data_IF_294042160993
#
_entry.id   IF_294042160993
#
_cell.length_a   1.000
_cell.length_b   1.000
_cell.length_c   1.000
_cell.angle_alpha   90.00
_cell.angle_beta   90.00
_cell.angle_gamma   90.00
#
_symmetry.space_group_name_H-M   'P 1'
#
loop_
_entity.id
_entity.type
_entity.pdbx_description
1 polymer ?
#
# COMPACT_ATOMS: atom_id res chain seq x y z
N UNK A 1 -23.65 -21.47 2.93
CA UNK A 1 -22.62 -22.12 2.19
C UNK A 1 -22.21 -21.29 1.11
N UNK A 2 -21.73 -20.27 1.56
CA UNK A 2 -20.95 -19.35 0.84
C UNK A 2 -19.54 -18.62 1.18
N UNK A 3 -18.95 -19.53 1.34
CA UNK A 3 -17.96 -18.98 1.59
C UNK A 3 -17.00 -18.56 0.59
N UNK A 4 -16.38 -17.37 0.05
CA UNK A 4 -16.09 -17.00 -1.04
C UNK A 4 -15.08 -17.53 -1.21
N UNK A 5 -14.70 -18.02 -2.57
CA UNK A 5 -13.71 -18.89 -3.54
C UNK A 5 -12.71 -17.73 -3.45
N UNK A 6 -12.46 -17.29 -2.60
CA UNK A 6 -10.98 -15.98 -3.15
C UNK A 6 -10.01 -17.35 -3.27
N UNK A 7 -10.27 -17.12 -5.13
CA UNK A 7 -8.66 -17.94 -5.76
C UNK A 7 -7.45 -17.83 -5.54
N UNK A 8 -7.53 -16.25 -4.90
CA UNK A 8 -5.99 -15.85 -4.54
C UNK A 8 -5.99 -16.20 -2.87
N UNK A 9 -4.54 -16.96 -2.59
CA UNK A 9 -4.28 -17.10 -1.16
C UNK A 9 -3.91 -15.40 -0.68
N UNK A 10 -4.08 -15.18 0.50
CA UNK A 10 -4.58 -13.92 1.29
C UNK A 10 -3.10 -13.97 1.36
N UNK A 11 -1.67 -14.51 1.48
CA UNK A 11 -0.22 -14.49 1.20
C UNK A 11 0.16 -13.66 -0.17
N UNK A 12 -0.85 -13.56 -1.41
CA UNK A 12 -0.61 -12.64 -2.81
C UNK A 12 -0.84 -11.22 -1.74
N UNK A 13 -1.30 -10.52 -1.56
CA UNK A 13 -1.41 -9.66 -0.79
C UNK A 13 0.06 -8.60 -0.51
N UNK A 14 0.54 -9.75 0.43
CA UNK A 14 2.11 -9.17 0.87
C UNK A 14 2.74 -8.84 -0.39
N UNK A 15 2.66 -9.48 -1.44
CA UNK A 15 3.55 -8.94 -2.64
C UNK A 15 3.64 -7.05 -2.56
N UNK A 16 2.36 -6.39 -2.29
CA UNK A 16 2.59 -5.24 -2.18
C UNK A 16 3.50 -4.56 -1.15
N UNK A 17 3.89 -4.49 -0.39
CA UNK A 17 4.94 -4.93 0.59
C UNK A 17 6.47 -4.20 -0.28
N UNK A 18 7.00 -5.18 -0.84
CA UNK A 18 8.08 -4.90 -1.57
C UNK A 18 7.86 -3.82 -2.72
N UNK A 19 6.66 -3.74 -3.08
CA UNK A 19 6.36 -3.05 -4.32
C UNK A 19 6.27 -1.61 -3.37
N UNK A 20 5.79 -1.30 -2.98
CA UNK A 20 5.64 0.17 -2.02
C UNK A 20 6.68 0.28 -1.21
N UNK A 21 7.63 -0.26 -0.97
CA UNK A 21 9.28 0.16 -0.53
C UNK A 21 10.11 -0.05 -1.41
N UNK A 22 9.64 -0.39 -2.71
CA UNK A 22 10.79 -0.37 -3.91
C UNK A 22 10.44 1.46 -4.42
N UNK A 23 8.71 1.58 -4.64
CA UNK A 23 8.38 2.98 -5.36
C UNK A 23 8.93 3.92 -4.66
N UNK A 24 8.49 3.64 -3.15
CA UNK A 24 8.87 4.93 -2.13
C UNK A 24 10.79 5.24 -2.05
N UNK A 25 11.16 4.60 -1.76
CA UNK A 25 12.73 4.65 -1.62
C UNK A 25 13.27 5.52 -2.62
N UNK A 26 12.60 4.97 -4.37
CA UNK A 26 13.27 5.08 -5.61
C UNK A 26 12.58 6.76 -5.66
N UNK A 27 11.11 6.97 -4.89
CA UNK A 27 11.43 8.62 -5.22
C UNK A 27 11.74 9.65 -3.95
N UNK A 28 11.98 8.69 -3.34
CA UNK A 28 12.51 9.26 -2.67
C UNK A 28 14.50 10.06 -2.91
N UNK A 29 15.15 8.96 -3.16
CA UNK A 29 16.51 9.18 -4.39
C UNK A 29 16.31 10.03 -5.49
N UNK A 30 15.64 10.21 -5.90
CA UNK A 30 15.41 11.28 -7.12
C UNK A 30 15.47 11.98 -7.23
N UNK A 31 14.69 12.76 -5.42
CA UNK A 31 15.23 14.06 -5.11
C UNK A 31 15.63 14.53 -3.94
N UNK A 32 16.45 13.75 -3.45
CA UNK A 32 17.35 14.28 -2.82
C UNK A 32 18.95 12.96 -3.19
N UNK A 33 19.90 13.94 -2.28
CA UNK A 33 21.39 12.99 -2.36
C UNK A 33 21.78 12.25 -0.71
N UNK A 34 21.35 13.79 0.03
CA UNK A 34 21.01 12.53 1.39
C UNK A 34 20.21 12.18 2.07
N UNK A 35 21.06 10.82 2.40
CA UNK A 35 20.22 9.80 2.84
C UNK A 35 19.20 9.92 3.73
N UNK A 36 19.62 10.77 4.33
CA UNK A 36 18.34 11.16 5.81
C UNK A 36 17.34 11.85 5.16
N UNK A 37 17.15 12.48 4.27
CA UNK A 37 15.92 13.06 3.36
C UNK A 37 15.40 12.13 2.45
N UNK A 38 16.33 11.11 1.68
CA UNK A 38 15.66 10.15 0.93
C UNK A 38 14.86 9.01 1.63
N UNK A 39 15.13 8.48 2.95
CA UNK A 39 14.69 8.21 4.10
C UNK A 39 13.14 8.93 4.61
N UNK A 40 13.26 9.89 4.82
CA UNK A 40 11.89 10.63 5.48
C UNK A 40 10.67 10.73 3.99
N UNK A 41 11.75 11.20 3.19
CA UNK A 41 10.18 11.54 1.93
C UNK A 41 9.60 10.05 1.24
N UNK A 42 10.87 8.74 1.38
CA UNK A 42 9.84 7.54 1.36
C UNK A 42 9.43 7.47 2.42
N UNK A 43 9.22 7.18 3.61
CA UNK A 43 8.38 6.99 4.68
C UNK A 43 6.93 8.32 4.41
N UNK A 44 7.28 9.34 4.42
CA UNK A 44 6.00 10.07 3.51
C UNK A 44 5.16 9.61 2.48
N UNK A 45 5.60 8.73 1.40
CA UNK A 45 4.90 8.53 0.68
C UNK A 45 4.71 7.25 0.94
N UNK A 46 5.33 6.37 1.27
CA UNK A 46 4.83 4.88 1.71
C UNK A 46 3.48 5.38 2.92
N UNK A 47 3.60 6.17 3.51
CA UNK A 47 2.11 7.00 4.27
C UNK A 47 1.43 7.60 3.67
N UNK A 48 1.47 7.62 2.93
CA UNK A 48 0.12 8.33 1.92
C UNK A 48 -0.42 7.28 0.93
N UNK A 49 0.61 6.19 0.51
CA UNK A 49 0.29 5.19 -0.41
C UNK A 49 -0.85 4.09 -0.17
N UNK A 50 -0.20 3.87 1.50
CA UNK A 50 -1.11 3.24 3.03
C UNK A 50 -2.23 3.80 2.95
N UNK A 51 -2.07 4.89 3.43
CA UNK A 51 -3.53 5.74 3.87
C UNK A 51 -4.79 5.73 2.56
N UNK A 52 -4.25 6.28 1.19
CA UNK A 52 -5.16 6.38 -0.02
C UNK A 52 -5.51 4.27 0.00
N UNK A 53 -4.75 3.45 0.19
CA UNK A 53 -4.99 2.03 -0.35
C UNK A 53 -6.46 2.01 1.03
N UNK A 54 -5.89 2.25 2.09
CA UNK A 54 -6.24 2.05 3.85
C UNK A 54 -8.18 2.28 3.24
N UNK A 55 -8.30 3.92 2.69
CA UNK A 55 -9.42 4.45 2.47
C UNK A 55 -10.84 4.30 1.56
N UNK A 56 -9.93 3.68 0.52
CA UNK A 56 -10.39 2.66 -0.38
C UNK A 56 -10.49 1.21 -0.14
N UNK A 57 -9.85 0.69 0.67
CA UNK A 57 -10.70 -0.40 1.42
C UNK A 57 -11.49 -0.66 2.45
N UNK A 58 -12.05 0.08 3.23
CA UNK A 58 -12.89 0.88 3.52
C UNK A 58 -14.58 0.97 3.60
N UNK A 59 -13.78 1.98 2.14
CA UNK A 59 -15.29 2.13 1.05
C UNK A 59 -15.67 0.85 0.62
N UNK A 60 -15.08 0.45 -0.14
CA UNK A 60 -15.44 -1.03 -0.28
C UNK A 60 -16.53 -2.09 0.73
N UNK A 61 -15.25 -2.11 1.75
CA UNK A 61 -15.99 -2.61 2.67
C UNK A 61 -17.13 -2.36 3.01
N UNK A 62 -17.47 -0.95 3.40
CA UNK A 62 -18.86 -0.78 3.73
C UNK A 62 -19.67 -0.65 2.66
N UNK A 63 -19.68 -0.89 1.29
CA UNK A 63 -20.71 -1.16 0.02
C UNK A 63 -21.01 -2.22 0.10
N UNK A 64 -19.64 -3.12 0.55
CA UNK A 64 -20.09 -5.08 1.03
C UNK A 64 -21.19 -5.00 1.86
N UNK A 65 -21.10 -4.58 3.17
CA UNK A 65 -22.43 -4.42 3.60
C UNK A 65 -23.72 -4.15 3.53
N UNK A 66 -23.65 -2.94 3.01
CA UNK A 66 -24.53 -1.97 2.19
C UNK A 66 -25.81 -3.42 1.20
N UNK A 67 -24.97 -3.94 0.66
CA UNK A 67 -25.42 -5.10 -0.25
C UNK A 67 -25.56 -6.41 -0.07
#
# INVERSE_FOLDING_TARGET
>A
MLIATLSISPSYLLYFVPLVVSISLVFGATRHEDNQLIIQHAIGTARWIFGFMAIIFFVLLAINWMV
#
